data_IF_921380992596
#
_entry.id   IF_921380992596
#
_cell.length_a   1.000
_cell.length_b   1.000
_cell.length_c   1.000
_cell.angle_alpha   90.00
_cell.angle_beta   90.00
_cell.angle_gamma   90.00
#
_symmetry.space_group_name_H-M   'P 1'
#
loop_
_entity.id
_entity.type
_entity.pdbx_description
1 polymer ?
#
# COMPACT_ATOMS: atom_id res chain seq x y z
N UNK A 1 -2.75 6.86 15.66
CA UNK A 1 -3.53 5.87 15.11
C UNK A 1 -2.37 4.51 14.86
N UNK A 2 -2.65 3.29 14.47
CA UNK A 2 -1.47 2.31 13.89
C UNK A 2 -1.02 2.58 12.86
N UNK A 3 0.22 2.70 12.65
CA UNK A 3 0.53 3.36 11.36
C UNK A 3 1.57 1.75 10.02
N UNK A 4 0.64 1.68 9.03
CA UNK A 4 1.69 0.96 7.98
C UNK A 4 1.97 1.22 6.77
N UNK A 5 2.69 0.46 6.20
CA UNK A 5 3.36 0.74 5.22
C UNK A 5 2.37 0.19 3.47
N UNK A 6 1.36 0.91 2.76
CA UNK A 6 0.28 0.28 2.01
C UNK A 6 1.21 0.73 0.54
N UNK A 7 1.25 -0.67 -0.19
CA UNK A 7 1.60 -0.58 -1.47
C UNK A 7 0.55 -0.03 -2.48
N UNK A 8 0.71 1.38 -3.23
CA UNK A 8 -0.18 2.04 -3.85
C UNK A 8 -0.37 0.86 -4.92
N UNK A 9 -1.56 0.56 -5.54
CA UNK A 9 -2.17 0.00 -6.89
C UNK A 9 -2.16 0.62 -8.02
N UNK A 10 -2.85 1.48 -7.74
CA UNK A 10 -3.59 2.48 -8.50
C UNK A 10 -4.89 3.51 -8.63
N UNK A 11 -5.08 4.04 -9.38
CA UNK A 11 -6.45 4.85 -9.06
C UNK A 11 -7.86 3.71 -8.59
N UNK A 12 -8.90 4.02 -8.23
CA UNK A 12 -9.83 3.22 -8.10
C UNK A 12 -10.61 3.24 -9.61
N UNK A 13 -11.24 2.38 -10.41
CA UNK A 13 -11.70 2.11 -11.25
C UNK A 13 -12.70 2.96 -11.42
N UNK A 14 -13.31 2.93 -10.32
CA UNK A 14 -14.64 3.88 -10.20
C UNK A 14 -14.79 5.55 -9.60
N UNK A 15 -13.27 5.60 -8.84
CA UNK A 15 -13.02 7.27 -8.78
C UNK A 15 -11.48 7.47 -9.08
N UNK A 16 -11.95 8.71 -10.02
CA UNK A 16 -10.23 9.19 -10.14
C UNK A 16 -9.48 10.01 -9.35
N UNK A 17 -10.52 10.41 -7.83
CA UNK A 17 -9.92 10.57 -6.85
C UNK A 17 -9.20 9.73 -5.97
N UNK A 18 -9.91 9.01 -5.53
CA UNK A 18 -9.29 7.85 -4.49
C UNK A 18 -7.99 6.43 -5.41
N UNK A 19 -7.39 6.37 -3.97
CA UNK A 19 -6.51 5.35 -4.23
C UNK A 19 -6.77 4.68 -3.63
N UNK A 20 -6.42 3.26 -4.69
CA UNK A 20 -6.40 2.13 -3.73
C UNK A 20 -5.21 1.38 -3.22
N UNK A 21 -4.84 0.98 -2.36
CA UNK A 21 -3.97 0.30 -1.83
C UNK A 21 -3.99 -1.50 -1.31
N UNK A 22 -2.85 -1.66 -1.00
CA UNK A 22 -2.65 -3.26 -0.08
C UNK A 22 -1.63 -3.14 0.45
N UNK A 23 -1.66 -3.18 1.80
CA UNK A 23 -1.07 -4.07 2.77
C UNK A 23 -0.14 -5.00 2.96
N UNK A 24 1.02 -5.31 2.70
CA UNK A 24 1.73 -6.84 2.64
C UNK A 24 1.35 -8.04 3.55
N UNK A 25 0.74 -7.24 4.65
CA UNK A 25 -0.01 -8.38 5.89
C UNK A 25 -1.66 -8.56 5.23
N UNK A 26 -1.61 -7.71 4.44
CA UNK A 26 -3.04 -8.24 4.02
C UNK A 26 -3.66 -9.49 3.36
N UNK A 27 -4.17 -10.56 3.71
CA UNK A 27 -4.82 -11.91 3.38
C UNK A 27 -5.64 -11.35 2.18
N UNK A 28 -5.51 -12.40 0.91
CA UNK A 28 -6.60 -12.09 -0.17
C UNK A 28 -7.82 -12.50 0.62
N UNK A 29 -9.40 -11.95 0.40
CA UNK A 29 -10.32 -12.75 0.18
C UNK A 29 -10.69 -12.03 2.20
N UNK A 30 -9.96 -11.88 3.03
CA UNK A 30 -11.19 -11.53 4.35
C UNK A 30 -10.37 -10.22 4.48
N UNK A 31 -9.45 -9.64 4.58
CA UNK A 31 -9.10 -8.39 4.57
C UNK A 31 -9.28 -7.06 4.05
N UNK A 32 -10.17 -6.03 4.69
CA UNK A 32 -10.64 -5.36 3.85
C UNK A 32 -10.03 -4.34 2.64
N UNK A 33 -10.65 -3.65 2.33
CA UNK A 33 -9.64 -2.28 0.80
C UNK A 33 -9.18 -1.55 1.94
N UNK A 34 -7.57 -0.82 1.62
CA UNK A 34 -7.27 -0.07 1.95
C UNK A 34 -7.41 1.36 1.21
N UNK A 35 -8.37 2.49 1.48
CA UNK A 35 -8.51 3.32 1.17
C UNK A 35 -7.98 4.32 1.33
N UNK A 36 -6.72 5.14 0.34
CA UNK A 36 -6.52 6.06 0.71
C UNK A 36 -7.29 7.57 0.55
N UNK A 37 -8.01 8.21 1.50
CA UNK A 37 -8.98 9.48 1.36
C UNK A 37 -8.20 10.83 1.70
N UNK A 38 -7.02 10.68 1.86
CA UNK A 38 -6.06 11.98 1.86
C UNK A 38 -4.60 11.63 1.17
N UNK A 39 -3.99 12.22 0.45
CA UNK A 39 -2.69 12.16 -0.14
C UNK A 39 -2.71 11.56 -1.15
N UNK A 40 -2.16 11.95 -2.10
CA UNK A 40 -1.60 11.31 -3.57
C UNK A 40 -0.07 11.05 -3.69
N UNK A 41 -0.05 9.58 -4.35
CA UNK A 41 0.61 8.64 -4.63
C UNK A 41 0.75 7.93 -5.79
N UNK A 42 2.14 7.74 -6.22
CA UNK A 42 2.10 6.90 -7.75
C UNK A 42 1.88 5.58 -7.81
N UNK A 43 1.15 5.04 -8.36
CA UNK A 43 0.92 3.16 -8.48
C UNK A 43 2.81 2.72 -8.28
N UNK A 44 2.60 1.36 -7.88
CA UNK A 44 3.96 1.15 -7.37
C UNK A 44 4.31 1.97 -6.26
N UNK A 45 4.50 2.80 -5.67
CA UNK A 45 4.94 3.20 -4.82
C UNK A 45 4.56 2.76 -3.30
N UNK A 46 5.37 2.48 -2.00
CA UNK A 46 5.00 2.36 -0.91
C UNK A 46 5.17 3.23 -0.06
N UNK A 47 4.10 3.72 0.43
CA UNK A 47 3.69 4.84 1.54
C UNK A 47 3.15 4.69 2.52
N UNK A 48 4.08 5.08 3.56
CA UNK A 48 3.10 5.08 5.40
C UNK A 48 2.00 5.95 5.73
N UNK A 49 0.93 4.61 5.94
CA UNK A 49 -0.42 5.92 5.92
C UNK A 49 -0.87 5.32 7.64
N UNK A 50 -1.61 6.41 7.89
CA UNK A 50 -2.26 5.98 9.05
C UNK A 50 -3.52 6.13 9.47
N UNK A 51 -4.12 4.75 9.57
CA UNK A 51 -5.54 4.66 9.89
C UNK A 51 -6.64 5.65 10.50
N UNK A 52 -7.33 6.53 9.71
CA UNK A 52 -7.91 7.54 10.23
C UNK A 52 -9.54 6.72 10.26
N UNK A 53 -10.31 5.84 10.00
CA UNK A 53 -10.89 5.42 10.25
C UNK A 53 -11.20 3.91 9.47
N UNK A 54 -11.84 3.26 10.54
CA UNK A 54 -11.79 1.72 10.25
C UNK A 54 -13.48 1.32 10.23
N UNK A 55 -13.71 0.75 8.91
CA UNK A 55 -15.40 0.20 8.35
C UNK A 55 -14.88 -1.64 8.68
N UNK A 56 -16.52 -2.23 8.59
CA UNK A 56 -16.43 -3.36 8.51
C UNK A 56 -15.40 -4.44 7.40
N UNK A 57 -15.34 -3.73 6.18
CA UNK A 57 -14.40 -4.72 5.39
C UNK A 57 -13.83 -3.06 4.64
N UNK A 58 -13.52 -1.62 5.04
CA UNK A 58 -12.14 -1.11 4.28
C UNK A 58 -12.06 -0.38 5.98
N UNK A 59 -10.86 0.38 5.15
CA UNK A 59 -9.52 0.67 6.39
C UNK A 59 -9.74 2.06 5.88
N UNK A 60 -9.96 3.23 5.83
CA UNK A 60 -9.83 4.96 5.69
C UNK A 60 -8.65 4.97 5.93
N UNK A 61 -7.27 5.28 5.54
CA UNK A 61 -5.96 5.98 5.87
C UNK A 61 -5.49 7.36 5.49
N UNK A 62 -5.06 7.78 5.82
CA UNK A 62 -4.26 9.40 5.42
C UNK A 62 -2.79 9.14 5.24
N UNK A 63 -1.72 9.42 4.24
CA UNK A 63 -1.09 9.29 3.83
C UNK A 63 0.08 10.63 5.29
N UNK A 64 0.94 9.77 5.91
CA UNK A 64 1.31 10.66 7.13
C UNK A 64 2.99 10.78 6.55
N UNK A 65 3.49 10.20 5.96
CA UNK A 65 5.05 9.94 5.34
C UNK A 65 4.92 9.38 3.63
N UNK A 66 5.36 10.09 3.29
CA UNK A 66 5.70 9.80 1.74
C UNK A 66 6.96 9.12 1.73
N UNK A 67 7.12 7.78 2.23
CA UNK A 67 8.64 7.03 2.08
C UNK A 67 8.80 7.09 0.55
N UNK A 68 9.95 7.68 0.06
CA UNK A 68 10.04 7.40 -0.99
C UNK A 68 10.83 6.22 -1.77
N UNK A 69 9.68 5.33 -2.31
CA UNK A 69 10.33 4.10 -2.95
C UNK A 69 11.40 3.65 -2.37
N UNK A 70 11.61 2.77 -1.91
CA UNK A 70 11.84 1.65 -0.92
C UNK A 70 11.73 0.53 -1.22
N UNK A 71 11.54 -0.02 -2.82
CA UNK A 71 11.79 -1.10 -2.99
C UNK A 71 12.58 -1.58 -1.51
N UNK A 72 12.69 -3.22 -0.45
CA UNK A 72 14.00 -3.38 0.13
C UNK A 72 14.74 -4.28 -1.28
N UNK A 73 14.96 -3.50 -1.86
CA UNK A 73 16.33 -3.97 -2.41
C UNK A 73 17.04 -5.30 -1.53
N UNK A 74 17.11 -6.51 -1.76
CA UNK A 74 17.94 -7.57 -1.55
C UNK A 74 16.96 -8.95 -0.92
N UNK A 75 16.26 -9.41 -1.62
CA UNK A 75 16.76 -11.06 -1.95
C UNK A 75 16.11 -11.49 -3.01
N UNK A 76 16.18 -11.52 -4.45
CA UNK A 76 17.10 -12.86 -4.40
C UNK A 76 18.57 -12.64 -5.76
N UNK A 77 19.89 -11.84 -5.48
CA UNK A 77 20.89 -11.81 -6.59
C UNK A 77 21.55 -13.09 -6.30
N UNK A 78 21.58 -14.01 -7.35
CA UNK A 78 22.79 -15.10 -7.42
C UNK A 78 22.34 -16.27 -7.09
N UNK A 79 21.86 -16.96 -7.91
CA UNK A 79 22.19 -18.19 -8.18
C UNK A 79 22.10 -18.96 -9.60
N UNK A 80 22.52 -18.07 -10.37
CA UNK A 80 22.60 -18.35 -12.44
C UNK A 80 24.36 -18.56 -11.95
N UNK A 81 25.27 -19.03 -11.50
CA UNK A 81 26.65 -19.45 -12.32
C UNK A 81 27.48 -20.74 -12.14
N UNK A 82 27.56 -22.14 -13.45
CA UNK A 82 27.91 -22.96 -13.27
C UNK A 82 28.61 -24.08 -11.93
N UNK A 83 28.17 -25.17 -12.36
CA UNK A 83 28.84 -26.10 -12.15
C UNK A 83 28.22 -27.35 -12.96
#
# INVERSE_FOLDING_TARGET
GERFEVLVEGRHPESDLLLRGRTAAQAPDIDGMVLIADGVADPGTFVTCEVTEAHPYDLVVRIVDRAAAAAPEGRFAGLATSC
#
